data_IF_952671499510
#
_entry.id   IF_952671499510
#
_cell.length_a   1.000
_cell.length_b   1.000
_cell.length_c   1.000
_cell.angle_alpha   90.00
_cell.angle_beta   90.00
_cell.angle_gamma   90.00
#
_symmetry.space_group_name_H-M   'P 1'
#
loop_
_entity.id
_entity.type
_entity.pdbx_description
1 polymer ?
#
# COMPACT_ATOMS: atom_id res chain seq x y z
N UNK A 1 20.19 2.83 8.96
CA UNK A 1 18.44 3.00 7.58
C UNK A 1 17.98 1.77 8.20
N UNK A 2 15.98 2.29 8.57
CA UNK A 2 15.74 1.50 9.14
C UNK A 2 14.59 1.46 7.62
N UNK A 3 13.71 -0.04 7.72
CA UNK A 3 13.25 -0.16 6.14
C UNK A 3 11.85 -0.65 6.78
N UNK A 4 10.87 0.17 6.16
CA UNK A 4 9.69 -0.50 7.02
C UNK A 4 8.65 -1.49 4.99
N UNK A 5 8.14 -2.38 5.94
CA UNK A 5 7.45 -2.91 5.05
C UNK A 5 5.87 -3.49 5.60
N UNK A 6 4.78 -3.13 4.36
CA UNK A 6 3.66 -3.57 5.24
C UNK A 6 2.65 -3.39 4.10
N UNK A 7 1.51 -4.40 3.88
CA UNK A 7 0.87 -4.91 2.78
C UNK A 7 -0.81 -4.89 3.37
N UNK A 8 -1.87 -4.82 2.50
CA UNK A 8 -3.58 -5.18 2.97
C UNK A 8 -3.09 -6.49 2.97
N UNK A 9 -3.86 -6.50 4.60
CA UNK A 9 -4.76 -7.58 5.14
C UNK A 9 -5.56 -8.17 4.51
N UNK A 10 -5.69 -9.47 3.72
CA UNK A 10 -6.74 -9.99 3.34
C UNK A 10 -6.59 -9.33 1.57
N UNK A 11 -5.87 -9.18 0.81
CA UNK A 11 -5.33 -8.55 -0.68
C UNK A 11 -5.84 -9.49 -1.30
N UNK A 12 -5.02 -10.78 -0.83
CA UNK A 12 -5.72 -11.71 -2.17
C UNK A 12 -7.19 -12.57 -1.97
N UNK A 13 -7.60 -12.16 -1.29
CA UNK A 13 -9.34 -12.45 -1.12
C UNK A 13 -9.93 -11.42 -1.87
N UNK A 14 -9.44 -10.49 -1.27
CA UNK A 14 -10.13 -8.74 -2.30
C UNK A 14 -10.31 -9.25 -3.66
N UNK A 15 -8.62 -9.75 -4.01
CA UNK A 15 -8.87 -9.46 -5.46
C UNK A 15 -9.08 -10.75 -6.28
N UNK A 16 -9.99 -11.74 -5.99
CA UNK A 16 -10.60 -12.75 -6.32
C UNK A 16 -12.26 -12.23 -6.31
N UNK A 17 -12.32 -11.52 -5.29
CA UNK A 17 -13.82 -10.90 -5.05
C UNK A 17 -14.14 -9.93 -6.00
N UNK A 18 -13.10 -8.97 -6.33
CA UNK A 18 -13.49 -7.44 -6.58
C UNK A 18 -13.04 -7.47 -8.08
N UNK A 19 -14.04 -6.84 -8.77
CA UNK A 19 -13.35 -6.45 -10.09
C UNK A 19 -12.30 -5.69 -10.56
N UNK A 20 -11.39 -5.64 -11.20
CA UNK A 20 -10.20 -5.13 -11.26
C UNK A 20 -10.07 -3.58 -11.31
N UNK A 21 -11.36 -3.50 -11.62
CA UNK A 21 -11.23 -1.41 -11.18
C UNK A 21 -11.13 -1.09 -10.34
N UNK A 22 -12.39 -1.86 -9.25
CA UNK A 22 -12.40 -1.65 -7.66
C UNK A 22 -11.47 -1.90 -7.19
N UNK A 23 -11.28 -2.89 -6.75
CA UNK A 23 -9.63 -3.43 -6.79
C UNK A 23 -9.02 -2.29 -7.03
N UNK A 24 -8.33 -1.76 -8.13
CA UNK A 24 -7.53 -1.02 -8.42
C UNK A 24 -7.68 0.47 -7.40
N UNK A 25 -9.03 1.05 -7.73
CA UNK A 25 -9.23 2.24 -6.71
C UNK A 25 -8.88 1.89 -5.75
N UNK A 26 -9.31 0.82 -4.84
CA UNK A 26 -8.68 0.55 -3.16
C UNK A 26 -7.06 0.42 -3.07
N UNK A 27 -6.85 0.01 -3.93
CA UNK A 27 -4.95 -0.26 -3.60
C UNK A 27 -4.66 1.21 -3.82
N UNK A 28 -4.80 2.31 -4.68
CA UNK A 28 -4.62 3.45 -5.13
C UNK A 28 -4.78 4.31 -3.76
N UNK A 29 -5.90 4.29 -3.22
CA UNK A 29 -6.33 4.87 -1.50
C UNK A 29 -5.57 4.31 -0.85
N UNK A 30 -5.48 3.17 -0.50
CA UNK A 30 -4.28 2.61 0.35
C UNK A 30 -2.71 2.99 0.15
N UNK A 31 -2.63 3.18 -0.82
CA UNK A 31 -1.10 3.59 -1.03
C UNK A 31 -1.01 5.49 -0.68
N UNK A 32 -2.34 5.99 -0.71
CA UNK A 32 -2.35 7.00 -0.93
C UNK A 32 -2.39 7.48 0.92
N UNK A 33 -2.71 6.91 1.49
CA UNK A 33 -3.27 6.71 2.87
C UNK A 33 -1.78 6.77 3.59
N UNK A 34 -0.69 5.44 3.28
CA UNK A 34 0.21 4.83 3.80
C UNK A 34 1.47 5.87 3.87
N UNK A 35 1.43 6.27 2.13
CA UNK A 35 2.24 7.08 2.04
C UNK A 35 2.14 8.54 2.79
N UNK A 36 1.32 9.13 2.93
CA UNK A 36 1.10 10.74 3.95
C UNK A 36 1.25 10.14 5.27
N UNK A 37 0.87 8.67 5.79
CA UNK A 37 1.28 8.19 7.49
C UNK A 37 2.76 8.14 7.33
N UNK A 38 3.83 7.76 6.39
CA UNK A 38 5.29 7.62 5.90
C UNK A 38 5.78 8.60 6.41
N UNK A 39 5.03 9.85 5.36
CA UNK A 39 5.84 11.37 5.24
C UNK A 39 5.56 11.82 6.63
N UNK A 40 4.68 11.97 7.40
CA UNK A 40 4.21 12.51 8.34
C UNK A 40 5.28 12.12 9.49
N UNK A 41 6.02 11.09 10.03
CA UNK A 41 7.11 10.61 10.48
C UNK A 41 8.34 10.41 10.13
N UNK A 42 8.68 11.30 8.77
CA UNK A 42 9.87 11.28 8.63
C UNK A 42 10.41 10.50 7.88
N UNK A 43 9.99 9.33 7.03
CA UNK A 43 9.88 8.61 6.10
C UNK A 43 9.72 8.85 4.80
N UNK A 44 10.33 8.02 3.60
CA UNK A 44 10.31 8.33 2.80
C UNK A 44 9.61 6.62 1.73
N UNK A 45 8.42 6.64 1.22
CA UNK A 45 8.03 5.84 0.44
C UNK A 45 9.13 5.50 -0.61
N UNK A 46 9.79 4.35 -1.30
CA UNK A 46 10.14 4.29 -2.40
C UNK A 46 9.66 3.25 -3.38
N UNK A 47 9.11 1.93 -2.71
CA UNK A 47 8.17 1.61 -4.04
C UNK A 47 6.73 1.19 -3.80
N UNK A 48 5.92 0.60 -4.38
CA UNK A 48 4.60 0.04 -4.28
C UNK A 48 5.53 -1.54 -5.19
N UNK A 49 4.93 -2.46 -4.53
CA UNK A 49 4.73 -4.11 -4.76
C UNK A 49 3.50 -4.44 -4.50
N UNK A 50 2.85 -4.83 -5.62
CA UNK A 50 1.34 -5.21 -5.47
C UNK A 50 0.47 -4.53 -4.59
N UNK A 51 0.24 -4.75 -3.25
CA UNK A 51 -0.37 -4.17 -2.40
C UNK A 51 0.40 -3.72 -1.45
N UNK A 52 1.66 -3.97 -1.40
CA UNK A 52 2.73 -3.91 -0.59
C UNK A 52 3.13 -2.01 -0.58
N UNK A 53 3.35 -1.79 0.10
CA UNK A 53 4.37 -0.47 0.07
C UNK A 53 5.78 -0.27 1.17
N UNK A 54 7.19 0.10 0.65
CA UNK A 54 8.24 -0.01 1.18
C UNK A 54 8.67 1.16 1.19
N UNK A 55 9.10 1.04 2.71
CA UNK A 55 9.99 3.08 2.66
C UNK A 55 10.90 2.57 3.43
N UNK A 56 11.97 3.63 3.62
CA UNK A 56 12.85 3.99 4.32
C UNK A 56 13.01 5.33 5.08
#
# INVERSE_FOLDING_TARGET
MTVLFCDMVGSTALSGALDPETLRTLTLRWFGLMSAEIEARGGTPEKFIGDAVMAV
#
